data_IF_545454593115
#
_entry.id   IF_545454593115
#
_cell.length_a   1.000
_cell.length_b   1.000
_cell.length_c   1.000
_cell.angle_alpha   90.00
_cell.angle_beta   90.00
_cell.angle_gamma   90.00
#
_symmetry.space_group_name_H-M   'P 1'
#
loop_
_entity.id
_entity.type
_entity.pdbx_description
1 polymer ?
#
# COMPACT_ATOMS: atom_id res chain seq x y z
N UNK A 1 -68.17 -54.84 -28.75
CA UNK A 1 -67.19 -54.95 -29.17
C UNK A 1 -66.59 -53.76 -29.24
N UNK A 2 -65.95 -52.93 -27.74
CA UNK A 2 -65.32 -51.77 -27.42
C UNK A 2 -63.94 -51.76 -27.12
N UNK A 3 -63.34 -51.20 -27.52
CA UNK A 3 -61.69 -51.40 -27.22
C UNK A 3 -61.53 -49.36 -26.89
N UNK A 4 -61.61 -49.70 -25.53
CA UNK A 4 -61.12 -48.71 -24.67
C UNK A 4 -59.61 -48.12 -24.42
N UNK A 5 -59.31 -47.71 -25.47
CA UNK A 5 -57.73 -46.88 -25.34
C UNK A 5 -57.50 -46.29 -24.58
N UNK A 6 -56.89 -46.43 -23.02
CA UNK A 6 -56.51 -45.86 -22.32
C UNK A 6 -55.05 -45.39 -22.63
N UNK A 7 -55.02 -43.79 -23.13
CA UNK A 7 -53.85 -43.43 -23.28
C UNK A 7 -53.55 -42.99 -21.62
N UNK A 8 -52.50 -43.75 -21.24
CA UNK A 8 -51.52 -43.34 -20.02
C UNK A 8 -50.02 -42.04 -20.34
N UNK A 9 -50.69 -40.74 -19.69
CA UNK A 9 -50.15 -39.59 -20.04
C UNK A 9 -49.15 -39.90 -18.95
N UNK A 10 -47.77 -39.89 -19.33
CA UNK A 10 -46.22 -39.62 -19.01
C UNK A 10 -46.01 -38.65 -18.91
N UNK A 11 -46.40 -38.28 -17.22
CA UNK A 11 -45.83 -36.82 -17.13
C UNK A 11 -44.29 -36.93 -17.01
N UNK A 12 -43.53 -36.47 -17.60
CA UNK A 12 -41.78 -36.02 -17.54
C UNK A 12 -42.21 -35.11 -16.55
N UNK A 13 -41.71 -34.93 -15.35
CA UNK A 13 -41.23 -34.08 -14.66
C UNK A 13 -39.96 -33.73 -14.83
N UNK A 14 -39.63 -32.13 -15.55
CA UNK A 14 -38.16 -32.20 -15.86
C UNK A 14 -37.72 -31.40 -14.58
N UNK A 15 -37.28 -32.63 -13.76
CA UNK A 15 -36.14 -32.02 -12.34
C UNK A 15 -35.37 -30.64 -13.08
N UNK A 16 -35.87 -29.10 -12.83
CA UNK A 16 -34.57 -28.10 -13.56
C UNK A 16 -33.84 -28.53 -12.14
N UNK A 17 -32.82 -29.07 -12.53
CA UNK A 17 -31.66 -28.97 -11.69
C UNK A 17 -31.06 -27.25 -11.57
N UNK A 18 -31.55 -26.41 -10.95
CA UNK A 18 -31.07 -25.13 -10.61
C UNK A 18 -29.50 -24.99 -10.77
N UNK A 19 -28.61 -25.39 -11.39
CA UNK A 19 -26.65 -25.50 -11.18
C UNK A 19 -26.79 -24.32 -10.97
N UNK A 20 -26.97 -23.74 -9.67
CA UNK A 20 -25.97 -22.21 -9.30
C UNK A 20 -24.73 -22.92 -8.99
N UNK A 21 -24.10 -22.67 -9.98
CA UNK A 21 -22.54 -22.00 -10.44
C UNK A 21 -22.17 -21.02 -9.92
N UNK A 22 -21.93 -20.64 -8.60
CA UNK A 22 -21.03 -20.26 -7.77
C UNK A 22 -19.85 -19.68 -8.36
N UNK A 23 -19.73 -18.62 -8.77
CA UNK A 23 -19.11 -18.27 -9.30
C UNK A 23 -17.77 -17.17 -8.45
N UNK A 24 -16.88 -18.03 -7.53
CA UNK A 24 -16.10 -17.28 -6.89
C UNK A 24 -15.41 -16.41 -7.80
N UNK A 25 -15.76 -15.40 -7.51
CA UNK A 25 -14.71 -14.03 -8.08
C UNK A 25 -13.67 -13.83 -7.56
N UNK A 26 -12.26 -14.71 -8.01
CA UNK A 26 -11.13 -14.09 -7.02
C UNK A 26 -10.74 -12.62 -6.67
N UNK A 27 -11.04 -12.42 -5.51
CA UNK A 27 -10.99 -10.94 -5.12
C UNK A 27 -9.87 -10.02 -5.81
N UNK A 28 -10.02 -8.92 -6.12
CA UNK A 28 -9.23 -8.44 -6.92
C UNK A 28 -8.22 -8.26 -5.69
N UNK A 29 -6.93 -8.12 -6.08
CA UNK A 29 -5.66 -7.63 -4.91
C UNK A 29 -5.70 -6.48 -4.68
N UNK A 30 -6.25 -5.45 -5.30
CA UNK A 30 -6.51 -4.32 -4.60
C UNK A 30 -7.30 -3.84 -3.46
N UNK A 31 -8.37 -4.94 -3.24
CA UNK A 31 -8.69 -4.95 -1.99
C UNK A 31 -7.97 -5.50 -1.21
N UNK A 32 -6.85 -6.45 -1.11
CA UNK A 32 -5.53 -6.37 0.20
C UNK A 32 -5.25 -5.01 0.70
N UNK A 33 -4.59 -4.35 -0.49
CA UNK A 33 -4.33 -3.28 -0.37
C UNK A 33 -5.36 -1.95 0.68
N UNK A 34 -6.71 -2.51 0.72
CA UNK A 34 -7.90 -1.61 1.08
C UNK A 34 -8.41 -2.55 2.69
N UNK A 35 -7.68 -3.14 3.00
CA UNK A 35 -8.29 -3.87 4.48
C UNK A 35 -8.55 -2.87 5.54
N UNK A 36 -9.46 -2.56 5.56
CA UNK A 36 -10.49 -1.78 7.04
C UNK A 36 -9.28 -2.19 7.92
N UNK A 37 -9.10 -0.84 8.25
CA UNK A 37 -7.90 -0.79 10.08
C UNK A 37 -6.37 -0.76 9.37
N UNK A 38 -5.90 -1.24 8.24
CA UNK A 38 -4.75 -1.38 8.09
C UNK A 38 -4.10 0.13 7.77
N UNK A 39 -4.45 1.12 7.74
CA UNK A 39 -3.92 2.24 7.24
C UNK A 39 -2.77 2.00 7.26
N UNK A 40 -1.81 3.13 6.30
CA UNK A 40 -0.15 2.42 6.08
C UNK A 40 0.33 3.27 6.74
N UNK A 41 1.24 3.35 7.15
CA UNK A 41 2.01 3.71 8.15
C UNK A 41 3.19 4.10 8.00
N UNK A 42 3.82 5.36 8.67
CA UNK A 42 5.03 5.85 7.97
C UNK A 42 6.24 4.72 8.82
N UNK A 43 5.82 3.99 9.97
CA UNK A 43 6.88 3.31 10.66
C UNK A 43 7.79 3.61 11.13
N UNK A 44 7.95 5.25 11.42
CA UNK A 44 9.45 5.73 11.18
C UNK A 44 8.89 6.27 12.93
N UNK A 45 9.75 5.72 13.96
CA UNK A 45 9.61 6.43 15.28
C UNK A 45 9.55 8.05 15.23
N UNK A 46 8.37 8.98 15.80
CA UNK A 46 8.54 10.05 15.58
C UNK A 46 10.13 10.92 16.25
N UNK A 47 10.58 10.28 17.36
CA UNK A 47 11.84 10.77 17.79
C UNK A 47 12.82 10.50 16.80
N UNK A 48 12.72 9.99 15.61
CA UNK A 48 13.58 9.81 14.47
C UNK A 48 13.61 10.23 13.55
N UNK A 49 12.53 11.09 13.16
CA UNK A 49 12.78 12.17 12.31
C UNK A 49 13.64 13.16 12.19
N UNK A 50 14.09 13.70 10.59
CA UNK A 50 14.24 15.01 10.61
C UNK A 50 14.52 16.38 11.63
N UNK A 51 14.88 16.98 11.57
CA UNK A 51 14.87 18.50 12.40
C UNK A 51 13.64 19.34 11.06
N UNK A 52 12.59 20.07 11.51
CA UNK A 52 12.08 20.82 10.31
C UNK A 52 12.89 21.42 9.65
N UNK A 53 12.71 20.89 8.26
CA UNK A 53 13.45 21.63 7.11
C UNK A 53 14.57 20.69 6.74
N UNK A 54 14.85 19.63 7.65
CA UNK A 54 15.79 18.98 7.12
C UNK A 54 15.47 17.69 6.57
N UNK A 55 16.57 17.03 5.91
CA UNK A 55 16.67 15.41 6.12
C UNK A 55 17.24 13.80 6.15
N UNK A 56 17.00 13.04 6.47
CA UNK A 56 17.42 11.86 6.87
C UNK A 56 17.89 11.07 5.86
N UNK A 57 18.87 9.64 5.38
CA UNK A 57 18.12 8.41 4.66
C UNK A 57 17.72 7.45 5.80
N UNK A 58 16.87 6.85 5.01
CA UNK A 58 16.15 5.93 6.04
C UNK A 58 16.14 4.61 5.17
N UNK A 59 16.35 2.94 5.99
CA UNK A 59 16.72 2.02 5.37
C UNK A 59 15.35 1.22 5.71
N UNK A 60 14.37 1.21 4.96
CA UNK A 60 13.28 0.13 5.81
C UNK A 60 13.81 -1.71 5.81
N UNK A 61 13.08 -1.90 6.68
CA UNK A 61 13.64 -2.61 7.51
C UNK A 61 14.70 -3.29 8.02
N UNK A 62 15.23 -1.98 8.34
CA UNK A 62 16.64 -2.05 9.10
C UNK A 62 16.07 -1.31 10.98
N UNK A 63 16.29 -1.84 11.71
CA UNK A 63 15.81 -1.11 13.09
C UNK A 63 16.25 0.25 13.17
N UNK A 64 15.74 1.15 14.49
CA UNK A 64 15.90 2.70 14.44
C UNK A 64 17.43 2.91 14.96
N UNK A 65 17.49 1.98 15.84
CA UNK A 65 18.82 2.38 15.80
C UNK A 65 20.17 1.88 15.28
N UNK A 66 19.89 1.35 14.76
CA UNK A 66 21.04 0.85 13.33
C UNK A 66 20.86 1.63 11.82
N UNK A 67 19.85 2.68 12.29
CA UNK A 67 19.90 3.48 10.78
C UNK A 67 21.19 4.30 10.39
N UNK A 68 21.43 4.95 9.17
CA UNK A 68 22.79 5.54 8.72
C UNK A 68 22.37 7.18 9.68
N UNK A 69 23.27 7.47 9.94
CA UNK A 69 23.51 9.05 10.62
C UNK A 69 24.09 9.88 9.51
N UNK A 70 24.07 10.91 9.84
CA UNK A 70 23.36 11.91 10.83
C UNK A 70 21.31 11.42 10.58
N UNK A 71 21.06 11.81 12.09
CA UNK A 71 19.43 12.33 12.38
C UNK A 71 18.98 12.93 11.25
N UNK A 72 19.46 14.13 10.88
CA UNK A 72 18.86 15.79 10.56
C UNK A 72 20.47 15.88 10.04
N UNK A 73 19.91 16.64 8.97
CA UNK A 73 21.16 16.93 7.91
C UNK A 73 20.62 17.65 6.74
N UNK A 74 21.11 19.00 5.58
CA UNK A 74 20.38 19.54 5.03
C UNK A 74 20.25 18.54 3.81
N UNK A 75 18.85 18.78 2.66
CA UNK A 75 18.17 18.00 2.00
C UNK A 75 19.05 18.05 0.78
N UNK A 76 20.18 19.06 0.72
CA UNK A 76 20.63 19.25 -0.76
C UNK A 76 21.46 18.18 -1.02
N UNK A 77 22.07 17.19 -1.99
CA UNK A 77 22.68 16.44 -2.13
C UNK A 77 22.01 15.04 -1.91
N UNK A 78 21.13 15.04 -0.86
CA UNK A 78 21.16 13.85 -0.14
C UNK A 78 20.82 12.49 -1.39
N UNK A 79 20.30 12.92 -2.38
CA UNK A 79 20.01 11.53 -3.63
C UNK A 79 21.14 11.53 -3.40
N UNK A 80 22.17 11.67 -3.84
CA UNK A 80 24.03 11.03 -4.02
C UNK A 80 24.07 10.16 -3.29
N UNK A 81 23.54 10.38 -1.89
CA UNK A 81 23.92 8.99 -0.74
C UNK A 81 23.01 8.11 -0.52
N UNK A 82 21.70 8.50 -1.15
CA UNK A 82 20.59 7.42 -0.71
C UNK A 82 20.89 6.14 -1.26
N UNK A 83 21.05 4.97 -0.61
CA UNK A 83 20.63 3.64 -1.66
C UNK A 83 19.87 3.20 -2.40
N UNK A 84 20.26 2.54 -3.30
CA UNK A 84 19.12 2.13 -3.66
C UNK A 84 17.90 1.28 -2.79
N UNK A 85 16.79 1.11 -2.90
CA UNK A 85 15.66 1.12 -1.94
C UNK A 85 15.91 1.66 -0.36
N UNK A 86 16.43 2.51 -0.17
CA UNK A 86 16.00 3.83 0.47
C UNK A 86 15.04 4.49 0.48
N UNK A 87 15.23 5.24 1.69
CA UNK A 87 14.14 6.55 1.76
C UNK A 87 14.95 8.02 1.92
N UNK A 88 14.36 9.08 1.51
CA UNK A 88 14.66 10.35 1.80
C UNK A 88 13.64 10.57 2.59
N UNK A 89 13.76 11.25 4.04
CA UNK A 89 13.00 11.55 4.71
C UNK A 89 12.84 13.07 4.96
N UNK A 90 11.87 13.73 4.71
CA UNK A 90 12.07 15.10 4.72
C UNK A 90 10.75 15.65 5.65
N UNK A 91 11.11 16.77 6.30
CA UNK A 91 10.11 17.64 6.95
C UNK A 91 10.10 18.90 6.76
N UNK A 92 9.28 19.11 6.47
CA UNK A 92 8.78 20.40 5.72
C UNK A 92 9.24 21.66 7.10
N UNK A 93 9.82 22.51 6.44
CA UNK A 93 9.68 23.83 7.83
C UNK A 93 8.48 24.24 7.85
N UNK A 94 7.74 24.44 6.98
CA UNK A 94 6.62 25.47 6.96
C UNK A 94 5.55 24.46 7.31
N UNK A 95 5.24 23.15 7.00
CA UNK A 95 4.74 22.12 7.53
C UNK A 95 5.27 20.91 8.54
N UNK A 96 5.33 21.19 9.39
CA UNK A 96 6.04 20.26 10.40
C UNK A 96 5.30 19.34 11.17
N UNK A 97 4.08 19.17 10.72
CA UNK A 97 3.13 18.41 10.91
C UNK A 97 3.43 17.15 9.75
N UNK A 98 3.87 17.26 8.55
CA UNK A 98 3.74 16.39 7.60
C UNK A 98 5.77 16.40 7.60
N UNK A 99 5.17 14.39 7.02
CA UNK A 99 6.65 14.02 6.74
C UNK A 99 6.50 13.57 5.34
N UNK A 100 7.76 14.15 4.22
CA UNK A 100 7.31 13.75 2.95
C UNK A 100 8.55 12.38 2.99
N UNK A 101 8.45 11.11 2.27
CA UNK A 101 9.21 10.08 2.29
C UNK A 101 9.47 10.42 0.44
N UNK A 102 10.26 10.17 0.21
CA UNK A 102 10.97 10.15 -1.38
C UNK A 102 11.18 8.65 -1.48
N UNK A 103 10.78 7.70 -1.59
CA UNK A 103 11.02 6.52 -2.50
C UNK A 103 12.38 6.32 -3.11
N UNK A 104 13.29 5.63 -2.91
CA UNK A 104 14.40 5.75 -3.99
C UNK A 104 14.36 4.41 -4.83
N UNK A 105 13.88 3.97 -6.44
CA UNK A 105 14.17 2.97 -6.82
C UNK A 105 15.10 2.04 -6.36
N UNK A 106 14.23 0.33 -6.12
CA UNK A 106 15.62 -0.38 -5.72
C UNK A 106 16.55 -1.26 -6.75
N UNK A 107 16.81 -0.30 -7.83
CA UNK A 107 17.81 -0.51 -8.34
C UNK A 107 19.09 0.54 -9.11
N UNK A 108 18.59 1.36 -8.51
CA UNK A 108 19.04 2.91 -8.83
C UNK A 108 18.87 3.72 -7.90
N UNK A 109 20.24 3.79 -7.20
CA UNK A 109 20.69 4.64 -6.35
C UNK A 109 19.81 6.01 -6.73
N UNK A 110 19.81 6.85 -5.32
CA UNK A 110 19.57 8.13 -6.10
C UNK A 110 18.46 8.77 -7.05
N UNK A 111 17.76 7.90 -7.45
CA UNK A 111 16.51 7.83 -8.28
C UNK A 111 14.97 7.99 -7.37
N UNK A 112 14.55 8.95 -7.33
CA UNK A 112 13.02 8.82 -6.75
C UNK A 112 12.18 8.65 -7.89
N UNK A 113 11.17 7.50 -7.10
CA UNK A 113 10.28 6.82 -8.36
C UNK A 113 9.04 7.00 -7.50
N UNK A 114 8.50 7.75 -6.09
CA UNK A 114 7.58 8.37 -5.56
C UNK A 114 7.55 9.29 -4.56
N UNK A 115 6.75 10.20 -4.06
CA UNK A 115 6.73 10.70 -2.67
C UNK A 115 5.61 10.52 -2.43
N UNK A 116 6.06 9.92 -0.84
CA UNK A 116 4.54 9.64 0.07
C UNK A 116 4.47 10.53 1.21
N UNK A 117 3.42 11.15 1.83
CA UNK A 117 3.28 12.03 2.53
C UNK A 117 2.38 11.68 3.80
N UNK A 118 3.33 11.97 5.17
CA UNK A 118 2.29 11.15 6.25
C UNK A 118 2.40 12.06 7.52
N UNK A 119 1.44 12.07 8.04
CA UNK A 119 1.72 12.86 9.31
C UNK A 119 2.57 12.12 10.56
N UNK A 120 3.22 13.58 11.14
CA UNK A 120 4.34 12.98 11.58
C UNK A 120 4.01 12.29 13.24
N UNK A 121 3.28 12.92 13.74
CA UNK A 121 2.99 12.26 14.73
C UNK A 121 2.45 11.20 15.12
N UNK A 122 0.99 10.87 14.00
CA UNK A 122 0.59 9.40 13.92
C UNK A 122 0.72 8.49 13.13
N UNK A 123 2.42 8.96 11.95
CA UNK A 123 2.16 7.95 11.33
C UNK A 123 1.26 7.73 10.04
N UNK A 124 -0.28 8.63 10.09
CA UNK A 124 -0.69 8.33 9.21
C UNK A 124 -0.42 8.51 8.01
N UNK A 125 -1.04 7.90 6.67
CA UNK A 125 -0.70 7.64 5.00
C UNK A 125 -1.78 9.24 5.13
N UNK A 126 -1.05 10.06 4.25
CA UNK A 126 -1.89 11.31 3.82
C UNK A 126 -2.28 11.51 2.38
N UNK A 127 -1.09 11.46 1.23
CA UNK A 127 -1.38 11.33 -0.08
C UNK A 127 0.06 10.38 -0.60
N UNK A 128 -0.16 10.67 -2.09
CA UNK A 128 0.88 9.73 -2.98
C UNK A 128 0.66 11.04 -3.71
N UNK A 129 2.46 11.58 -4.00
CA UNK A 129 2.80 12.79 -4.83
C UNK A 129 3.59 12.15 -6.12
N UNK A 130 3.62 12.67 -7.51
CA UNK A 130 4.76 12.23 -8.41
C UNK A 130 5.77 12.91 -7.65
N UNK A 131 6.76 12.36 -8.08
CA UNK A 131 8.44 12.86 -7.90
C UNK A 131 8.58 13.99 -8.83
#
# INVERSE_FOLDING_TARGET
MRISSIAAGVGLAAALACTRTVVVQPEPRAEARAAPGRAERLGIPPGHLPRPGECRVWIPGTPPGRQPRPKSRPCEGIENIAPAGSWIVYRPGAERRLVHVRVIDERRPGVVIRVRVFEAESGEFVREQNP
#
